data_IF_265299409813
#
_entry.id   IF_265299409813
#
_cell.length_a   1.000
_cell.length_b   1.000
_cell.length_c   1.000
_cell.angle_alpha   90.00
_cell.angle_beta   90.00
_cell.angle_gamma   90.00
#
_symmetry.space_group_name_H-M   'P 1'
#
loop_
_entity.id
_entity.type
_entity.pdbx_description
1 polymer ?
#
# COMPACT_ATOMS: atom_id res chain seq x y z
N UNK A 1 -15.11 -15.12 9.83
CA UNK A 1 -13.50 -15.06 9.19
C UNK A 1 -12.87 -13.85 9.37
N UNK A 2 -11.60 -13.25 10.05
CA UNK A 2 -11.35 -12.79 10.60
C UNK A 2 -10.17 -12.24 9.24
N UNK A 3 -9.99 -11.41 8.16
CA UNK A 3 -9.12 -11.10 7.18
C UNK A 3 -7.97 -10.45 7.99
N UNK A 4 -6.65 -11.06 8.35
CA UNK A 4 -5.96 -10.92 8.94
C UNK A 4 -5.03 -9.45 8.33
N UNK A 5 -4.85 -8.63 8.43
CA UNK A 5 -4.95 -7.15 7.62
C UNK A 5 -3.09 -7.18 7.89
N UNK A 6 -2.40 -7.24 6.65
CA UNK A 6 -0.72 -6.98 7.02
C UNK A 6 -0.03 -6.10 6.42
N UNK A 7 1.06 -5.32 6.65
CA UNK A 7 1.75 -4.20 5.82
C UNK A 7 2.44 -4.80 4.87
N UNK A 8 1.57 -4.56 3.95
CA UNK A 8 2.43 -4.36 2.68
C UNK A 8 4.08 -4.38 1.99
N UNK A 9 4.80 -4.10 3.02
CA UNK A 9 6.31 -3.61 2.97
C UNK A 9 6.67 -4.41 4.01
N UNK A 10 6.53 -4.61 5.17
CA UNK A 10 6.90 -5.61 6.21
C UNK A 10 6.72 -7.34 6.23
N UNK A 11 4.96 -7.23 6.24
CA UNK A 11 4.13 -8.42 6.43
C UNK A 11 4.08 -7.87 7.93
N UNK A 12 4.62 -7.19 8.97
CA UNK A 12 3.99 -6.54 10.28
C UNK A 12 2.30 -6.49 10.51
N UNK A 13 2.43 -6.99 11.75
CA UNK A 13 0.86 -6.83 12.06
C UNK A 13 -0.08 -5.10 11.83
N UNK A 14 -0.87 -4.93 11.58
CA UNK A 14 -1.36 -3.51 11.29
C UNK A 14 -2.27 -2.81 12.92
N UNK A 15 -1.83 -2.09 13.92
CA UNK A 15 -2.06 -1.79 15.15
C UNK A 15 -3.96 -1.24 14.08
N UNK A 16 -4.43 0.03 15.51
CA UNK A 16 -5.12 0.54 15.25
C UNK A 16 -4.96 1.94 14.48
N UNK A 17 -3.83 2.04 14.17
CA UNK A 17 -3.90 3.18 12.95
C UNK A 17 -3.08 2.54 11.75
N UNK A 18 -3.97 2.68 10.92
CA UNK A 18 -3.84 2.13 9.69
C UNK A 18 -3.50 3.02 8.79
N UNK A 19 -2.39 2.69 8.32
CA UNK A 19 -1.85 3.98 6.90
C UNK A 19 -2.20 3.35 5.31
N UNK A 20 -2.67 4.08 4.84
CA UNK A 20 -3.08 3.88 3.45
C UNK A 20 -2.50 4.25 2.20
N UNK A 21 -1.93 3.62 1.00
CA UNK A 21 -1.92 4.18 0.00
C UNK A 21 -2.80 3.68 -0.97
N UNK A 22 -3.66 4.47 -1.33
CA UNK A 22 -4.80 4.07 -2.85
C UNK A 22 -3.81 4.18 -3.80
N UNK A 23 -4.29 4.14 -4.76
CA UNK A 23 -3.53 3.98 -6.47
C UNK A 23 -4.87 2.87 -7.20
N UNK A 24 -4.97 3.92 -8.45
CA UNK A 24 -6.15 3.08 -9.02
C UNK A 24 -7.01 2.23 -8.24
N UNK A 25 -7.45 1.03 -8.78
CA UNK A 25 -8.36 0.18 -7.86
C UNK A 25 -7.95 -0.31 -6.72
N UNK A 26 -6.64 -0.49 -6.28
CA UNK A 26 -5.73 -0.74 -5.14
C UNK A 26 -5.47 0.18 -3.98
N UNK A 27 -5.90 -0.41 -2.94
CA UNK A 27 -5.43 -0.34 -1.23
C UNK A 27 -4.02 -1.42 -0.77
N UNK A 28 -3.45 -0.35 -0.68
CA UNK A 28 -2.37 -1.18 0.35
C UNK A 28 -2.68 -0.17 1.81
N UNK A 29 -1.96 -1.50 2.67
CA UNK A 29 -2.27 -1.01 4.11
C UNK A 29 -0.76 -1.42 4.82
N UNK A 30 -0.41 -0.18 5.56
CA UNK A 30 0.86 -0.50 6.04
C UNK A 30 0.62 -0.24 7.79
N UNK A 31 1.96 -0.53 8.72
CA UNK A 31 1.44 -0.24 10.15
C UNK A 31 2.26 0.72 10.34
N UNK A 32 3.37 1.76 9.38
CA UNK A 32 3.40 3.17 9.97
C UNK A 32 3.64 3.55 8.31
N UNK A 33 3.85 4.91 8.41
CA UNK A 33 4.10 6.20 7.68
C UNK A 33 5.12 5.86 6.82
N UNK A 34 6.37 5.16 7.91
CA UNK A 34 7.80 4.90 6.78
C UNK A 34 7.95 3.66 6.20
N UNK A 35 6.81 2.68 6.21
CA UNK A 35 6.43 1.30 5.66
C UNK A 35 5.95 2.29 3.77
N UNK A 36 4.69 2.87 4.07
CA UNK A 36 4.16 3.67 3.35
C UNK A 36 5.12 4.13 2.58
N UNK A 37 5.76 4.98 2.63
CA UNK A 37 6.91 6.06 2.00
C UNK A 37 7.65 5.29 1.18
N UNK A 38 8.67 4.07 1.93
CA UNK A 38 8.91 3.41 1.61
C UNK A 38 8.59 2.43 0.52
N UNK A 39 7.44 2.07 0.74
CA UNK A 39 6.72 1.14 -0.37
C UNK A 39 6.44 2.01 -1.76
N UNK A 40 6.25 3.21 -1.65
CA UNK A 40 5.77 4.38 -2.60
C UNK A 40 7.08 4.56 -3.40
N UNK A 41 8.07 5.08 -2.69
CA UNK A 41 9.60 5.04 -3.20
C UNK A 41 9.58 3.89 -3.89
N UNK A 42 10.29 2.61 -3.73
CA UNK A 42 10.13 1.65 -4.15
C UNK A 42 9.37 0.83 -5.47
N UNK A 43 7.95 1.23 -5.36
CA UNK A 43 7.11 0.72 -6.34
C UNK A 43 6.71 2.38 -7.26
N UNK A 44 7.67 3.09 -7.38
CA UNK A 44 6.94 4.45 -7.81
C UNK A 44 6.76 4.20 -9.27
N UNK A 45 7.69 3.89 -10.25
CA UNK A 45 7.29 3.31 -11.36
C UNK A 45 5.97 2.34 -11.44
N UNK A 46 6.32 1.26 -11.26
CA UNK A 46 5.38 0.36 -11.21
C UNK A 46 3.68 1.02 -10.74
N UNK A 47 3.88 1.72 -9.92
CA UNK A 47 2.63 2.29 -9.51
C UNK A 47 2.51 3.34 -10.36
N UNK A 48 3.05 4.15 -10.94
CA UNK A 48 2.60 5.26 -12.37
C UNK A 48 2.27 4.50 -13.39
N UNK A 49 2.56 3.20 -13.61
CA UNK A 49 2.20 2.18 -15.17
C UNK A 49 0.88 1.76 -14.73
N UNK A 50 0.72 1.25 -13.37
CA UNK A 50 -0.65 0.92 -13.09
C UNK A 50 -1.77 2.01 -12.94
N UNK A 51 -1.64 3.00 -12.55
CA UNK A 51 -2.48 4.15 -12.77
C UNK A 51 -2.85 4.25 -13.98
N UNK A 52 -1.44 5.09 -15.07
CA UNK A 52 -1.93 4.74 -16.29
C UNK A 52 -3.04 4.30 -16.86
N UNK A 53 -2.32 2.87 -16.71
CA UNK A 53 -3.44 1.66 -17.62
C UNK A 53 -5.00 1.84 -17.28
N UNK A 54 -4.92 2.37 -16.06
CA UNK A 54 -6.38 2.36 -15.16
C UNK A 54 -7.31 3.41 -16.06
N UNK A 55 -6.48 3.97 -16.61
CA UNK A 55 -7.57 5.67 -17.12
C UNK A 55 -7.62 5.52 -18.66
N UNK A 56 -7.14 4.29 -18.97
CA UNK A 56 -7.25 3.66 -20.68
C UNK A 56 -8.73 2.91 -20.65
#
# INVERSE_FOLDING_TARGET
MSVKMTCALCNGQIGDTTHVLKFANFERFFCCVTCKAHYKEKNRKRIESVIKKSNE
#
